data_IF_119110935778
#
_entry.id   IF_119110935778
#
_cell.length_a   1.000
_cell.length_b   1.000
_cell.length_c   1.000
_cell.angle_alpha   90.00
_cell.angle_beta   90.00
_cell.angle_gamma   90.00
#
_symmetry.space_group_name_H-M   'P 1'
#
loop_
_entity.id
_entity.type
_entity.pdbx_description
1 polymer ?
#
# COMPACT_ATOMS: atom_id res chain seq x y z
N UNK A 1 -29.26 62.62 -17.65
CA UNK A 1 -28.59 61.83 -16.96
C UNK A 1 -27.25 62.33 -16.11
N UNK A 2 -27.21 62.76 -14.96
CA UNK A 2 -25.87 63.25 -14.54
C UNK A 2 -25.26 61.92 -14.24
N UNK A 3 -24.17 61.74 -14.70
CA UNK A 3 -22.79 60.26 -14.91
C UNK A 3 -22.22 61.05 -13.56
N UNK A 4 -21.81 60.76 -12.56
CA UNK A 4 -20.84 60.85 -11.71
C UNK A 4 -20.02 59.70 -11.35
N UNK A 5 -18.92 60.48 -12.11
CA UNK A 5 -17.84 60.18 -12.07
C UNK A 5 -16.85 59.68 -10.97
N UNK A 6 -16.15 58.72 -10.70
CA UNK A 6 -15.54 58.14 -9.65
C UNK A 6 -14.65 59.42 -9.43
N UNK A 7 -14.31 59.67 -7.98
CA UNK A 7 -13.68 60.34 -7.07
C UNK A 7 -12.08 59.18 -7.27
N UNK A 8 -11.10 60.58 -7.29
CA UNK A 8 -9.65 59.76 -7.11
C UNK A 8 -9.59 58.74 -5.79
N UNK A 9 -10.26 59.24 -4.95
CA UNK A 9 -9.73 58.61 -3.32
C UNK A 9 -10.90 57.65 -3.51
N UNK A 10 -11.68 58.04 -4.49
CA UNK A 10 -12.68 56.23 -4.00
C UNK A 10 -12.06 54.88 -4.87
N UNK A 11 -10.77 55.28 -5.94
CA UNK A 11 -10.44 54.44 -6.62
C UNK A 11 -9.19 53.91 -5.75
N UNK A 12 -8.32 54.81 -5.06
CA UNK A 12 -7.38 54.09 -3.90
C UNK A 12 -8.32 53.38 -3.04
N UNK A 13 -9.23 54.06 -2.89
CA UNK A 13 -9.93 52.59 -1.90
C UNK A 13 -9.95 51.41 -1.88
N UNK A 14 -10.70 51.59 -3.31
CA UNK A 14 -11.50 50.22 -4.15
C UNK A 14 -10.06 49.51 -4.25
N UNK A 15 -8.82 50.32 -4.73
CA UNK A 15 -7.47 48.76 -4.72
C UNK A 15 -7.06 48.85 -3.90
N UNK A 16 -7.08 49.47 -2.56
CA UNK A 16 -6.82 48.97 -1.45
C UNK A 16 -7.30 47.82 -0.69
N UNK A 17 -8.62 48.01 -0.61
CA UNK A 17 -9.29 46.79 -0.15
C UNK A 17 -9.48 45.57 -1.31
N UNK A 18 -9.38 45.67 -2.57
CA UNK A 18 -9.46 44.54 -3.43
C UNK A 18 -7.64 44.07 -3.27
N UNK A 19 -6.85 44.44 -2.96
CA UNK A 19 -5.42 43.62 -2.39
C UNK A 19 -5.75 42.74 -0.99
N UNK A 20 -6.63 43.19 -0.05
CA UNK A 20 -6.38 42.62 0.95
C UNK A 20 -7.11 41.72 0.56
N UNK A 21 -8.36 41.87 -0.09
CA UNK A 21 -9.61 40.71 -0.39
C UNK A 21 -8.52 39.55 -1.21
N UNK A 22 -8.07 40.13 -2.26
CA UNK A 22 -6.86 38.77 -2.98
C UNK A 22 -6.16 37.99 -2.12
N UNK A 23 -5.69 39.06 -0.97
CA UNK A 23 -5.01 38.00 -0.34
C UNK A 23 -4.81 37.19 0.41
N UNK A 24 -6.36 37.39 1.13
CA UNK A 24 -7.17 36.15 1.83
C UNK A 24 -7.56 35.31 1.05
N UNK A 25 -7.95 35.75 -0.27
CA UNK A 25 -8.76 34.77 -1.32
C UNK A 25 -7.47 33.81 -1.53
N UNK A 26 -6.06 34.21 -1.94
CA UNK A 26 -5.11 33.44 -2.18
C UNK A 26 -4.49 32.56 -0.92
N UNK A 27 -4.28 32.91 0.00
CA UNK A 27 -4.04 32.07 1.23
C UNK A 27 -5.25 30.98 1.78
N UNK A 28 -6.32 31.27 1.40
CA UNK A 28 -7.38 29.86 1.33
C UNK A 28 -7.40 29.24 0.39
N UNK A 29 -6.88 29.55 -1.00
CA UNK A 29 -7.13 28.60 -2.20
C UNK A 29 -5.80 27.94 -2.07
N UNK A 30 -4.53 28.27 -1.59
CA UNK A 30 -3.23 27.65 -1.42
C UNK A 30 -4.07 26.09 -0.44
N UNK A 31 -4.09 26.56 1.15
CA UNK A 31 -4.72 25.90 1.88
C UNK A 31 -5.45 24.57 1.33
N UNK A 32 -6.06 24.53 0.23
CA UNK A 32 -7.22 23.81 -0.11
C UNK A 32 -6.66 22.90 -1.12
N UNK A 33 -5.49 23.63 -1.97
CA UNK A 33 -5.03 23.06 -2.94
C UNK A 33 -3.54 22.21 -2.10
N UNK A 34 -3.44 22.38 -1.41
CA UNK A 34 -2.43 21.32 -0.37
C UNK A 34 -3.48 20.04 0.43
N UNK A 35 -4.67 20.49 0.80
CA UNK A 35 -5.25 19.70 1.00
C UNK A 35 -5.77 18.21 0.12
N UNK A 36 -5.91 18.76 -1.18
CA UNK A 36 -6.41 18.21 -2.10
C UNK A 36 -5.05 17.34 -2.79
N UNK A 37 -3.76 17.96 -2.64
CA UNK A 37 -2.87 17.12 -3.31
C UNK A 37 -2.71 16.01 -2.14
N UNK A 38 -2.48 16.44 -0.64
CA UNK A 38 -2.81 14.95 0.90
C UNK A 38 -3.94 14.45 0.38
N UNK A 39 -4.83 14.48 0.18
CA UNK A 39 -6.15 13.59 0.44
C UNK A 39 -5.51 12.64 -0.96
N UNK A 40 -5.38 13.13 -2.22
CA UNK A 40 -5.07 12.51 -3.48
C UNK A 40 -3.84 11.32 -3.14
N UNK A 41 -2.47 11.27 -2.42
CA UNK A 41 -2.23 11.10 -1.88
C UNK A 41 -2.36 9.63 -1.23
N UNK A 42 -2.92 9.42 -0.40
CA UNK A 42 -3.77 8.79 0.46
C UNK A 42 -4.78 8.11 -0.21
N UNK A 43 -5.36 8.47 -1.15
CA UNK A 43 -6.39 7.61 -1.56
C UNK A 43 -5.78 6.35 -2.58
N UNK A 44 -4.43 7.40 -3.33
CA UNK A 44 -3.75 6.20 -4.14
C UNK A 44 -2.81 5.01 -3.27
N UNK A 45 -1.98 5.53 -1.87
CA UNK A 45 -1.39 4.49 -1.27
C UNK A 45 -2.54 3.92 -0.94
N UNK A 46 -3.40 3.84 0.13
CA UNK A 46 -4.64 3.31 0.62
C UNK A 46 -5.27 2.08 -0.85
N UNK A 47 -5.05 2.52 -2.35
CA UNK A 47 -5.38 1.78 -3.57
C UNK A 47 -4.52 0.50 -3.78
N UNK A 48 -3.25 1.38 -3.28
CA UNK A 48 -1.96 0.11 -3.78
C UNK A 48 -1.94 -0.89 -2.43
N UNK A 49 -1.89 -0.57 -1.32
CA UNK A 49 -2.08 -1.21 -0.14
C UNK A 49 -3.05 -2.29 0.06
N UNK A 50 -4.42 -1.70 -0.55
CA UNK A 50 -5.25 -2.50 -0.45
C UNK A 50 -5.50 -3.67 -1.55
N UNK A 51 -5.07 -3.40 -3.00
CA UNK A 51 -4.64 -4.16 -4.47
C UNK A 51 -3.41 -5.09 -3.59
N UNK A 52 -2.05 -4.91 -2.80
CA UNK A 52 -1.21 -5.78 -2.24
C UNK A 52 -1.86 -6.77 -1.22
N UNK A 53 -3.25 -6.42 -0.38
CA UNK A 53 -3.26 -7.18 1.01
C UNK A 53 -4.35 -7.83 -0.16
N UNK A 54 -4.96 -7.63 -0.70
CA UNK A 54 -6.37 -8.85 -1.68
C UNK A 54 -5.13 -9.39 -2.48
N UNK A 55 -4.24 -9.17 -3.27
CA UNK A 55 -4.05 -10.23 -3.60
C UNK A 55 -3.01 -11.38 -3.10
N UNK A 56 -2.85 -10.87 -1.80
CA UNK A 56 -1.68 -11.59 -0.87
C UNK A 56 -2.68 -12.97 -0.26
N UNK A 57 -3.70 -11.90 0.47
CA UNK A 57 -5.36 -13.34 1.04
C UNK A 57 -5.62 -13.96 -0.10
N UNK A 58 -5.78 -13.27 -1.18
CA UNK A 58 -6.32 -14.54 -2.26
C UNK A 58 -5.10 -15.72 -2.60
N UNK A 59 -4.00 -15.50 -3.01
CA UNK A 59 -3.15 -16.50 -2.97
C UNK A 59 -2.83 -17.38 -2.14
N UNK A 60 -2.85 -16.50 -0.41
CA UNK A 60 -2.56 -17.43 0.73
C UNK A 60 -3.83 -18.88 1.21
N UNK A 61 -5.16 -18.12 0.75
CA UNK A 61 -6.39 -19.22 1.08
C UNK A 61 -5.83 -20.29 0.50
N UNK A 62 -5.22 -20.33 -1.30
CA UNK A 62 -5.09 -21.28 -2.16
C UNK A 62 -3.68 -22.25 -2.09
N UNK A 63 -3.15 -22.20 -1.13
CA UNK A 63 -1.85 -22.59 -0.55
C UNK A 63 -1.79 -24.21 -0.39
N UNK A 64 -1.38 -24.61 -1.05
CA UNK A 64 -1.43 -26.57 -0.98
C UNK A 64 -0.21 -26.60 -0.20
N UNK A 65 1.30 -26.02 -0.23
CA UNK A 65 2.58 -26.61 0.42
C UNK A 65 3.52 -24.90 0.09
N UNK A 66 4.04 -24.39 1.43
CA UNK A 66 5.33 -23.87 1.69
C UNK A 66 6.25 -24.67 1.18
N UNK A 67 7.43 -23.90 0.64
CA UNK A 67 8.75 -24.66 0.44
C UNK A 67 9.53 -23.86 1.46
N UNK A 68 10.30 -25.03 2.67
CA UNK A 68 11.06 -24.88 3.50
C UNK A 68 12.46 -23.94 3.23
N UNK A 69 12.95 -23.48 3.80
CA UNK A 69 14.13 -23.16 3.63
C UNK A 69 14.10 -21.31 2.80
N UNK A 70 12.82 -21.17 1.85
CA UNK A 70 12.36 -20.30 1.77
C UNK A 70 11.21 -19.07 2.15
N UNK A 71 11.38 -19.36 3.70
CA UNK A 71 10.51 -18.83 4.76
C UNK A 71 11.15 -17.87 5.10
N UNK A 72 11.37 -16.60 4.74
CA UNK A 72 12.03 -15.22 5.81
C UNK A 72 11.21 -14.16 5.85
N UNK A 73 11.51 -13.28 6.23
CA UNK A 73 11.07 -12.33 6.62
C UNK A 73 10.84 -11.34 5.63
N UNK A 74 11.77 -11.54 4.26
CA UNK A 74 11.61 -10.70 2.94
C UNK A 74 10.94 -11.60 2.19
N UNK A 75 10.79 -12.69 2.11
CA UNK A 75 10.62 -13.89 1.07
C UNK A 75 9.80 -14.86 1.74
N UNK A 76 8.58 -15.32 0.67
CA UNK A 76 7.60 -16.10 1.09
C UNK A 76 7.58 -17.17 -0.18
N UNK A 77 7.75 -18.44 -0.21
CA UNK A 77 7.24 -19.06 -1.59
C UNK A 77 6.02 -20.44 -1.32
N UNK A 78 5.69 -20.54 -1.95
CA UNK A 78 4.51 -21.62 -1.82
C UNK A 78 4.14 -22.17 -3.51
N UNK A 79 3.38 -23.36 -3.00
CA UNK A 79 2.24 -23.92 -4.57
C UNK A 79 0.86 -23.84 -3.94
N UNK A 80 0.39 -23.18 -5.05
CA UNK A 80 -1.47 -23.38 -5.24
C UNK A 80 -1.95 -24.19 -5.93
N UNK A 81 -2.64 -25.14 -4.89
CA UNK A 81 -3.96 -25.99 -5.54
C UNK A 81 -4.61 -25.06 -6.33
N UNK A 82 -4.99 -24.23 -6.52
CA UNK A 82 -6.36 -23.56 -7.23
C UNK A 82 -5.47 -23.16 -8.42
N UNK A 83 -4.20 -23.11 -9.00
CA UNK A 83 -3.97 -22.55 -10.09
C UNK A 83 -2.86 -23.58 -10.41
N UNK A 84 -1.99 -24.56 -9.63
CA UNK A 84 -1.14 -25.75 -9.91
C UNK A 84 0.09 -24.42 -10.57
N UNK A 85 0.36 -23.25 -9.57
CA UNK A 85 1.12 -22.42 -9.35
C UNK A 85 2.18 -22.39 -8.66
N UNK A 86 3.52 -22.11 -8.61
CA UNK A 86 4.61 -21.33 -7.61
C UNK A 86 4.28 -20.25 -7.61
N UNK A 87 4.13 -19.64 -6.24
CA UNK A 87 3.87 -18.00 -6.19
C UNK A 87 5.24 -17.86 -5.10
N UNK A 88 6.03 -17.02 -5.40
CA UNK A 88 6.97 -16.78 -4.48
C UNK A 88 6.78 -14.73 -4.34
N UNK A 89 6.78 -14.41 -3.02
CA UNK A 89 6.71 -12.97 -2.45
C UNK A 89 8.02 -13.10 -2.12
N UNK A 90 8.19 -11.17 -2.37
CA UNK A 90 9.65 -10.78 -2.09
C UNK A 90 9.90 -8.96 -2.04
N UNK A 91 10.03 -9.20 -0.65
CA UNK A 91 9.98 -7.63 -0.65
C UNK A 91 11.59 -7.46 -0.51
N UNK A 92 11.70 -6.24 -1.18
CA UNK A 92 13.13 -5.63 -1.64
C UNK A 92 12.94 -4.59 -1.00
N UNK A 93 14.29 -4.46 -0.05
CA UNK A 93 14.60 -2.66 0.35
C UNK A 93 15.08 -1.63 -0.29
N UNK A 94 15.41 -2.34 -1.48
CA UNK A 94 16.67 -1.54 -2.61
C UNK A 94 15.57 -0.78 -3.68
N UNK A 95 14.22 -1.45 -3.66
CA UNK A 95 13.79 -1.30 -4.73
C UNK A 95 12.47 -0.44 -4.04
N UNK A 96 12.53 -0.67 -3.03
CA UNK A 96 11.14 -0.07 -1.89
C UNK A 96 10.18 -0.52 -2.66
N UNK A 97 9.84 -2.38 -2.94
CA UNK A 97 8.36 -2.86 -3.42
C UNK A 97 8.24 -3.72 -2.81
N UNK A 98 7.11 -4.41 -3.32
CA UNK A 98 6.76 -5.71 -3.00
C UNK A 98 6.55 -6.42 -4.03
N UNK A 99 6.92 -7.31 -4.22
CA UNK A 99 7.14 -8.34 -6.01
C UNK A 99 6.41 -9.39 -6.22
N UNK A 100 5.67 -9.82 -6.87
CA UNK A 100 4.91 -11.38 -6.93
C UNK A 100 5.65 -12.03 -8.06
N UNK A 101 6.56 -13.07 -8.18
CA UNK A 101 6.28 -14.35 -9.32
C UNK A 101 5.07 -15.00 -9.04
N UNK A 102 4.92 -15.62 -10.35
CA UNK A 102 3.91 -16.62 -10.63
C UNK A 102 4.70 -17.43 -11.74
N UNK A 103 4.67 -19.23 -11.26
CA UNK A 103 5.72 -20.28 -12.31
C UNK A 103 4.23 -20.95 -12.43
N UNK A 104 3.87 -21.67 -14.18
CA UNK A 104 3.16 -22.32 -14.06
C UNK A 104 3.63 -22.82 -15.12
N UNK A 105 4.05 -24.31 -15.23
CA UNK A 105 4.43 -25.06 -16.36
C UNK A 105 5.90 -24.55 -16.83
N UNK A 106 6.01 -23.83 -15.93
CA UNK A 106 7.84 -23.46 -16.67
C UNK A 106 8.01 -21.85 -16.84
N UNK A 107 6.41 -21.38 -17.57
CA UNK A 107 6.31 -19.95 -17.45
C UNK A 107 6.25 -19.27 -16.53
N UNK A 108 7.10 -18.30 -16.31
CA UNK A 108 7.39 -17.27 -15.05
C UNK A 108 6.47 -15.59 -15.09
N UNK A 109 5.52 -15.36 -14.92
CA UNK A 109 5.17 -13.88 -14.84
C UNK A 109 5.75 -13.29 -13.51
N UNK A 110 5.83 -11.98 -13.63
CA UNK A 110 6.00 -11.12 -12.50
C UNK A 110 5.31 -9.57 -12.38
N UNK A 111 4.86 -9.48 -11.17
CA UNK A 111 4.23 -8.10 -11.00
C UNK A 111 4.88 -7.49 -9.66
N UNK A 112 4.63 -6.26 -9.68
CA UNK A 112 4.70 -5.69 -8.52
C UNK A 112 3.14 -5.12 -7.84
N UNK A 113 3.20 -5.14 -6.37
CA UNK A 113 2.36 -5.44 -5.89
C UNK A 113 1.77 -3.95 -4.78
N UNK A 114 2.76 -3.00 -4.69
CA UNK A 114 3.22 -1.81 -4.28
C UNK A 114 4.20 -1.54 -4.25
N UNK A 115 4.39 -0.35 -4.24
CA UNK A 115 6.03 0.86 -4.17
C UNK A 115 6.05 1.73 -3.18
N UNK A 116 6.87 1.98 -2.98
CA UNK A 116 7.27 2.66 -1.91
C UNK A 116 6.96 2.18 -0.29
N UNK A 117 7.54 1.18 -0.49
CA UNK A 117 7.32 0.00 1.01
C UNK A 117 8.79 0.14 1.41
N UNK A 118 8.64 0.80 3.00
CA UNK A 118 9.87 0.43 3.52
C UNK A 118 9.37 -0.49 4.86
N UNK A 119 9.88 -0.91 5.62
CA UNK A 119 10.39 -2.17 6.85
C UNK A 119 8.32 -3.51 6.54
N UNK A 120 8.82 -3.50 5.45
CA UNK A 120 8.00 -4.93 5.21
C UNK A 120 8.77 -6.37 5.57
N UNK A 121 7.50 -6.88 6.10
CA UNK A 121 8.03 -8.36 6.31
C UNK A 121 7.05 -8.92 6.20
N UNK A 122 7.09 -10.60 5.96
CA UNK A 122 6.24 -11.70 6.68
C UNK A 122 6.28 -12.06 7.90
N UNK A 123 5.81 -12.35 8.93
CA UNK A 123 5.52 -13.06 9.95
C UNK A 123 5.07 -14.26 10.01
N UNK A 124 5.30 -15.65 10.47
CA UNK A 124 4.73 -16.29 10.40
C UNK A 124 3.79 -16.86 11.48
N UNK A 125 3.30 -17.32 11.72
CA UNK A 125 2.28 -17.67 12.56
C UNK A 125 1.89 -19.31 12.85
N UNK A 126 1.64 -19.67 13.88
CA UNK A 126 1.54 -21.39 14.42
C UNK A 126 0.19 -20.86 14.63
N UNK A 127 -0.33 -22.77 15.08
CA UNK A 127 -1.94 -22.73 15.57
C UNK A 127 -2.60 -21.93 16.77
N UNK A 128 -1.76 -21.51 17.69
CA UNK A 128 -1.81 -20.53 18.61
C UNK A 128 -1.90 -18.98 18.54
N UNK A 129 -1.28 -18.82 17.27
CA UNK A 129 -0.82 -16.75 16.57
C UNK A 129 0.13 -16.79 17.43
N UNK A 130 1.12 -17.47 17.76
CA UNK A 130 2.65 -16.97 18.27
C UNK A 130 3.35 -16.96 16.68
N UNK A 131 4.50 -16.14 16.93
CA UNK A 131 5.25 -16.18 16.04
C UNK A 131 6.53 -17.11 16.43
N UNK A 132 6.72 -17.77 14.50
CA UNK A 132 7.43 -18.87 14.75
C UNK A 132 8.69 -17.85 14.03
N UNK A 133 9.94 -18.44 15.11
CA UNK A 133 11.17 -18.13 14.37
C UNK A 133 12.04 -18.82 13.62
N UNK A 134 11.58 -20.18 13.09
CA UNK A 134 11.79 -20.78 11.74
C UNK A 134 10.68 -21.89 11.63
N UNK A 135 9.88 -21.49 10.56
CA UNK A 135 9.15 -21.45 9.75
C UNK A 135 8.89 -22.66 8.95
N UNK A 136 8.41 -23.90 9.04
CA UNK A 136 8.34 -24.89 7.98
C UNK A 136 7.06 -24.89 8.02
N UNK A 137 6.83 -25.97 6.65
CA UNK A 137 5.21 -25.91 6.41
C UNK A 137 4.09 -26.41 7.33
N UNK A 138 5.16 -27.13 7.91
CA UNK A 138 3.94 -28.28 8.64
C UNK A 138 3.70 -27.30 10.19
N UNK A 139 4.73 -26.45 10.16
CA UNK A 139 4.35 -25.20 11.87
C UNK A 139 3.45 -23.93 11.30
N UNK A 140 3.62 -23.43 10.08
CA UNK A 140 2.48 -22.12 9.40
C UNK A 140 1.32 -22.66 9.36
N UNK A 141 0.38 -21.84 9.98
CA UNK A 141 -1.03 -22.07 10.15
C UNK A 141 -1.85 -20.45 9.95
N UNK A 142 -0.99 -19.62 10.27
CA UNK A 142 -1.52 -18.35 9.29
C UNK A 142 0.01 -17.03 9.44
N UNK A 143 -0.04 -16.14 8.35
CA UNK A 143 0.81 -15.27 8.00
C UNK A 143 0.28 -13.90 7.80
N UNK A 144 1.28 -13.26 8.57
CA UNK A 144 0.89 -11.87 8.54
C UNK A 144 1.78 -11.03 7.58
N UNK A 145 1.35 -10.20 7.26
CA UNK A 145 2.07 -9.43 5.62
C UNK A 145 2.05 -7.80 6.67
N UNK A 146 3.08 -7.27 6.63
CA UNK A 146 3.13 -5.63 7.48
C UNK A 146 3.95 -4.80 6.24
N UNK A 147 3.69 -3.99 5.95
CA UNK A 147 4.52 -2.84 5.82
C UNK A 147 3.88 -1.60 6.00
N UNK A 148 4.74 -0.35 5.41
CA UNK A 148 4.89 0.55 5.04
C UNK A 148 4.91 1.43 4.36
N UNK A 149 3.62 2.34 3.75
CA UNK A 149 3.89 3.03 2.56
C UNK A 149 4.34 4.34 2.35
N UNK A 150 5.23 4.87 1.63
CA UNK A 150 5.66 6.22 2.14
C UNK A 150 5.23 6.95 0.35
N UNK A 151 4.77 8.37 0.34
CA UNK A 151 4.90 9.00 -0.49
C UNK A 151 4.82 10.40 -0.41
N UNK A 152 6.38 11.03 -0.78
CA UNK A 152 6.29 12.29 -0.33
C UNK A 152 6.80 12.32 1.22
N UNK A 153 6.18 13.14 1.84
CA UNK A 153 6.47 13.05 3.42
C UNK A 153 5.53 12.25 4.60
N UNK A 154 4.50 11.27 3.35
CA UNK A 154 3.33 10.33 4.21
C UNK A 154 3.52 9.41 4.06
N UNK A 155 3.00 8.62 5.23
CA UNK A 155 3.45 7.18 6.14
C UNK A 155 2.39 6.43 6.54
N UNK A 156 2.29 5.46 6.11
CA UNK A 156 1.09 5.03 6.90
C UNK A 156 1.75 3.39 6.45
N UNK A 157 0.98 2.71 7.89
CA UNK A 157 1.29 1.41 8.01
C UNK A 157 -0.40 0.44 7.66
N UNK A 158 0.32 -0.39 7.64
CA UNK A 158 -0.45 -1.49 6.42
C UNK A 158 -0.05 -2.97 7.26
N UNK A 159 -0.71 -3.83 7.58
CA UNK A 159 -0.84 -5.19 7.62
C UNK A 159 -2.01 -5.75 7.67
N UNK A 160 -1.58 -7.10 7.25
CA UNK A 160 -3.10 -7.98 6.64
C UNK A 160 -2.56 -9.10 6.92
N UNK A 161 -3.72 -10.35 7.73
CA UNK A 161 -3.35 -11.52 8.21
C UNK A 161 -4.35 -12.49 7.01
N UNK A 162 -3.59 -13.45 6.82
CA UNK A 162 -3.98 -14.69 5.99
C UNK A 162 -3.77 -16.20 6.63
N UNK A 163 -4.94 -16.96 6.58
CA UNK A 163 -4.29 -18.51 7.29
C UNK A 163 -4.70 -19.27 5.76
N UNK A 164 -4.12 -20.12 5.67
CA UNK A 164 -4.22 -21.10 4.14
C UNK A 164 -5.49 -21.97 5.07
N UNK A 165 -6.20 -22.36 3.99
CA UNK A 165 -7.25 -23.32 4.00
C UNK A 165 -6.88 -24.86 4.38
N UNK A 166 -7.20 -25.01 5.70
CA UNK A 166 -6.41 -26.13 6.68
C UNK A 166 -6.82 -27.47 6.21
N UNK A 167 -8.18 -27.55 4.81
CA UNK A 167 -8.43 -28.76 3.51
C UNK A 167 -7.28 -29.22 3.39
N UNK A 168 -6.29 -28.71 2.80
CA UNK A 168 -5.43 -28.98 2.01
C UNK A 168 -3.67 -29.20 2.34
N UNK A 169 -3.73 -29.04 3.81
CA UNK A 169 -2.59 -29.09 4.27
C UNK A 169 -2.37 -30.53 4.74
N UNK A 170 -3.64 -31.58 4.80
CA UNK A 170 -3.63 -32.77 5.23
C UNK A 170 -3.72 -33.77 4.37
N UNK A 171 -3.34 -33.98 3.29
CA UNK A 171 -3.12 -34.82 2.19
C UNK A 171 -1.78 -35.48 2.21
#
# INVERSE_FOLDING_TARGET
MKTRGFTLIEMIAAMVLASIVMSAVGLMARGTMMNLVYTNSMVDMNKDAEFAQRNFMMHINGVSLFTDGSLTATQLRFTSYLSAATYVYQISSSDSTIKYSRTISGNTSTGVLADGVINGKFVYKNAYNQNLTTPTDATIKGIELTFDLIRGEDKHSYTTFSMPDEIHLSL
#
